data_IF_201435757806
#
_entry.id   IF_201435757806
#
_cell.length_a   1.000
_cell.length_b   1.000
_cell.length_c   1.000
_cell.angle_alpha   90.00
_cell.angle_beta   90.00
_cell.angle_gamma   90.00
#
_symmetry.space_group_name_H-M   'P 1'
#
loop_
_entity.id
_entity.type
_entity.pdbx_description
1 polymer ?
#
# COMPACT_ATOMS: atom_id res chain seq x y z
N UNK A 1 -14.06 -24.73 17.62
CA UNK A 1 -14.95 -26.02 17.49
C UNK A 1 -16.05 -25.36 18.16
N UNK A 2 -17.17 -25.45 17.82
CA UNK A 2 -18.53 -25.60 18.87
C UNK A 2 -19.17 -27.00 18.53
N UNK A 3 -18.99 -28.00 19.50
CA UNK A 3 -19.37 -29.04 19.10
C UNK A 3 -19.14 -29.85 18.09
N UNK A 4 -18.20 -30.47 18.07
CA UNK A 4 -17.52 -31.88 16.95
C UNK A 4 -17.96 -31.72 15.68
N UNK A 5 -17.76 -29.83 15.29
CA UNK A 5 -17.55 -30.24 13.21
C UNK A 5 -16.66 -28.57 13.08
N UNK A 6 -15.86 -28.88 11.65
CA UNK A 6 -15.50 -27.57 11.27
C UNK A 6 -16.56 -26.02 11.47
N UNK A 7 -16.07 -25.35 12.05
CA UNK A 7 -16.92 -23.95 12.21
C UNK A 7 -16.20 -23.49 11.33
N UNK A 8 -17.58 -22.77 10.61
CA UNK A 8 -16.50 -21.50 9.68
C UNK A 8 -16.22 -20.08 10.69
N UNK A 9 -15.24 -19.39 10.35
CA UNK A 9 -14.66 -18.07 11.23
C UNK A 9 -14.24 -16.98 9.97
N UNK A 10 -14.78 -15.80 10.37
CA UNK A 10 -14.66 -15.07 9.17
C UNK A 10 -13.33 -14.67 9.19
N UNK A 11 -12.61 -14.81 7.86
CA UNK A 11 -10.99 -14.18 7.75
C UNK A 11 -11.43 -12.82 8.25
N UNK A 12 -10.27 -12.39 9.34
CA UNK A 12 -10.08 -10.64 10.09
C UNK A 12 -9.04 -10.04 9.44
N UNK A 13 -8.31 -10.76 8.50
CA UNK A 13 -7.26 -9.82 7.72
C UNK A 13 -7.46 -10.44 6.59
N UNK A 14 -7.03 -10.02 5.59
CA UNK A 14 -6.51 -9.92 3.96
C UNK A 14 -5.20 -9.38 3.31
N UNK A 15 -5.06 -9.73 2.36
CA UNK A 15 -3.39 -9.25 1.87
C UNK A 15 -3.54 -8.63 0.30
N UNK A 16 -3.29 -7.37 0.71
CA UNK A 16 -3.28 -6.89 -1.02
C UNK A 16 -1.78 -6.83 -1.61
N UNK A 17 -1.36 -7.18 -2.96
CA UNK A 17 -0.33 -7.09 -3.21
C UNK A 17 0.54 -6.37 -4.78
N UNK A 18 1.44 -5.93 -4.98
CA UNK A 18 1.48 -5.29 -5.58
C UNK A 18 3.30 -6.15 -6.67
N UNK A 19 3.34 -6.81 -7.41
CA UNK A 19 4.71 -7.12 -8.20
C UNK A 19 4.83 -6.40 -9.36
N UNK A 20 6.22 -5.83 -9.23
CA UNK A 20 6.83 -5.18 -10.69
C UNK A 20 6.18 -4.41 -11.06
N UNK A 21 5.23 -4.10 -10.83
CA UNK A 21 4.56 -2.56 -11.40
C UNK A 21 3.06 -2.62 -12.17
N UNK A 22 2.49 -3.91 -12.85
CA UNK A 22 2.19 -4.33 -13.69
C UNK A 22 0.81 -4.82 -12.62
N UNK A 23 0.94 -6.01 -11.88
CA UNK A 23 0.54 -7.15 -11.45
C UNK A 23 -0.53 -6.51 -10.06
N UNK A 24 -1.36 -6.76 -9.72
CA UNK A 24 -2.03 -6.61 -8.28
C UNK A 24 -2.87 -7.52 -8.06
N UNK A 25 -2.82 -8.18 -6.78
CA UNK A 25 -4.03 -8.04 -6.32
C UNK A 25 -4.97 -7.42 -4.83
N UNK A 26 -5.80 -7.70 -5.11
CA UNK A 26 -6.77 -6.96 -3.98
C UNK A 26 -7.26 -7.77 -2.69
N UNK A 27 -7.60 -7.09 -1.64
CA UNK A 27 -7.99 -7.57 -0.49
C UNK A 27 -9.09 -9.04 -0.71
N UNK A 28 -9.92 -8.70 -1.77
CA UNK A 28 -11.26 -9.59 -2.35
C UNK A 28 -10.47 -10.68 -3.21
N UNK A 29 -9.38 -10.33 -3.41
CA UNK A 29 -8.59 -11.83 -4.08
C UNK A 29 -8.91 -11.47 -5.54
N UNK A 30 -8.77 -10.25 -6.32
CA UNK A 30 -8.87 -10.22 -7.71
C UNK A 30 -7.57 -9.47 -8.29
N UNK A 31 -7.32 -10.86 -9.07
CA UNK A 31 -6.26 -10.19 -9.71
C UNK A 31 -6.21 -9.72 -11.33
N UNK A 32 -5.40 -8.44 -11.15
CA UNK A 32 -5.35 -8.05 -12.71
C UNK A 32 -4.12 -7.14 -12.84
N UNK A 33 -3.96 -6.91 -14.31
CA UNK A 33 -2.99 -5.99 -14.52
C UNK A 33 -3.54 -4.83 -15.18
N UNK A 34 -2.51 -3.63 -14.46
CA UNK A 34 -2.50 -2.28 -14.71
C UNK A 34 -1.22 -1.99 -15.14
N UNK A 35 -0.97 -1.20 -16.70
CA UNK A 35 0.23 -0.24 -17.01
C UNK A 35 0.33 0.81 -16.64
N UNK A 36 -0.22 1.32 -16.03
CA UNK A 36 -0.35 3.14 -14.95
C UNK A 36 1.12 3.52 -15.05
N UNK A 37 1.62 4.63 -15.15
CA UNK A 37 3.37 5.35 -14.90
C UNK A 37 3.20 6.56 -13.73
N UNK A 38 2.15 6.41 -13.01
CA UNK A 38 1.83 7.63 -12.28
C UNK A 38 2.23 7.04 -10.68
N UNK A 39 1.89 7.73 -9.98
CA UNK A 39 2.17 7.90 -8.42
C UNK A 39 -0.09 7.13 -8.34
N UNK A 40 -0.15 6.12 -7.86
CA UNK A 40 -1.45 5.26 -7.39
C UNK A 40 -1.28 4.95 -6.27
N UNK A 41 -2.84 5.36 -5.46
CA UNK A 41 -3.44 4.75 -4.01
C UNK A 41 -3.71 3.69 -4.03
N UNK A 42 -3.06 2.54 -3.32
CA UNK A 42 -2.71 1.19 -3.57
C UNK A 42 -3.96 1.12 -2.00
N UNK A 43 -3.74 1.81 -1.03
CA UNK A 43 -4.69 1.37 0.64
C UNK A 43 -4.73 2.72 1.03
N UNK A 44 -5.84 3.32 1.66
CA UNK A 44 -6.14 4.01 2.38
C UNK A 44 -7.47 4.32 3.20
N UNK A 45 -7.39 5.24 4.26
CA UNK A 45 -8.73 5.36 4.75
C UNK A 45 -9.71 6.12 4.10
N UNK A 46 -10.97 5.54 3.88
CA UNK A 46 -11.90 6.62 3.24
C UNK A 46 -12.81 7.54 4.22
N UNK A 47 -13.10 6.81 5.14
CA UNK A 47 -14.07 7.37 6.17
C UNK A 47 -13.36 7.74 7.30
N UNK A 48 -13.42 9.16 7.64
CA UNK A 48 -12.57 9.41 9.15
C UNK A 48 -13.55 9.20 10.06
N UNK A 49 -14.76 8.82 10.00
CA UNK A 49 -15.62 8.60 11.05
C UNK A 49 -15.75 7.60 11.85
N UNK A 50 -14.59 6.35 11.59
CA UNK A 50 -14.74 4.93 11.69
C UNK A 50 -13.49 4.56 12.82
N UNK A 51 -13.20 6.11 13.89
CA UNK A 51 -12.40 6.30 14.61
C UNK A 51 -10.95 5.24 14.70
N UNK A 52 -10.86 5.35 12.80
CA UNK A 52 -9.83 4.72 12.49
C UNK A 52 -8.00 5.50 12.44
N UNK A 53 -6.88 5.13 12.64
CA UNK A 53 -6.04 5.95 12.39
C UNK A 53 -5.56 5.92 10.97
N UNK A 54 -5.10 7.25 10.52
CA UNK A 54 -5.05 7.58 9.66
C UNK A 54 -3.99 6.77 8.62
N UNK A 55 -3.81 6.77 7.58
CA UNK A 55 -2.94 5.66 6.83
C UNK A 55 -3.30 5.91 5.62
N UNK A 56 -2.48 6.17 4.70
CA UNK A 56 -2.52 5.44 3.16
C UNK A 56 -1.10 4.69 2.63
N UNK A 57 -1.26 4.03 1.75
CA UNK A 57 -0.11 3.21 1.00
C UNK A 57 -0.20 3.76 -0.91
N UNK A 58 0.53 4.62 -1.13
CA UNK A 58 1.41 5.34 -2.11
C UNK A 58 2.11 4.10 -3.25
N UNK A 59 2.01 3.97 -4.54
CA UNK A 59 2.82 2.95 -5.24
C UNK A 59 3.30 4.13 -6.41
N UNK A 60 4.12 4.40 -6.59
CA UNK A 60 4.79 5.62 -7.47
C UNK A 60 5.52 4.40 -8.85
N UNK A 61 4.83 3.91 -9.88
CA UNK A 61 5.14 3.00 -11.20
C UNK A 61 5.99 4.22 -12.17
N UNK A 62 6.90 3.29 -13.06
CA UNK A 62 7.51 4.57 -13.91
C UNK A 62 7.98 4.09 -14.72
N UNK A 63 8.35 4.35 -16.43
CA UNK A 63 8.55 3.33 -17.55
C UNK A 63 10.22 3.66 -17.34
N UNK A 64 11.23 3.12 -17.82
CA UNK A 64 12.55 2.75 -17.80
C UNK A 64 13.05 2.51 -19.60
N UNK A 65 13.54 3.59 -19.93
CA UNK A 65 14.04 3.74 -21.44
C UNK A 65 13.22 3.01 -22.63
N UNK A 66 13.42 1.67 -22.84
CA UNK A 66 12.53 0.91 -24.18
C UNK A 66 11.69 0.26 -23.51
N UNK A 67 11.50 0.54 -21.77
CA UNK A 67 10.88 -1.02 -20.76
C UNK A 67 9.38 -1.19 -21.66
N UNK A 68 8.91 -2.20 -22.08
CA UNK A 68 7.42 -2.51 -22.50
C UNK A 68 6.14 -2.58 -21.39
N UNK A 69 6.84 -2.50 -20.18
CA UNK A 69 6.29 -2.44 -18.63
C UNK A 69 6.74 -1.83 -17.38
N UNK A 70 5.11 -0.77 -17.11
CA UNK A 70 5.93 -0.21 -15.63
C UNK A 70 6.53 -0.91 -14.92
N UNK A 71 7.24 -0.21 -13.74
CA UNK A 71 7.90 -0.83 -12.26
C UNK A 71 7.73 0.10 -11.34
N UNK A 72 8.20 -0.39 -10.28
CA UNK A 72 7.75 0.44 -8.65
C UNK A 72 8.98 0.88 -9.06
N UNK A 73 8.95 2.35 -8.48
CA UNK A 73 10.02 3.07 -8.39
C UNK A 73 10.09 3.57 -7.29
N UNK A 74 8.68 4.03 -6.13
CA UNK A 74 8.71 3.93 -4.86
C UNK A 74 7.17 3.66 -4.57
N UNK A 75 7.87 3.65 -2.53
CA UNK A 75 6.37 2.93 -1.95
C UNK A 75 6.42 4.03 -0.67
N UNK A 76 5.56 4.62 -0.90
CA UNK A 76 5.32 5.59 0.15
C UNK A 76 4.26 5.33 1.42
N UNK A 77 4.36 4.85 2.65
CA UNK A 77 3.16 4.37 3.70
C UNK A 77 3.55 5.62 4.59
N UNK A 78 2.50 6.32 4.59
CA UNK A 78 2.25 7.26 5.68
C UNK A 78 1.49 6.37 6.39
N UNK A 79 1.76 6.45 7.69
CA UNK A 79 0.90 6.33 8.72
C UNK A 79 1.09 7.32 10.12
N UNK A 80 -0.15 7.71 10.48
CA UNK A 80 -0.06 9.05 11.98
C UNK A 80 0.84 10.05 11.42
N UNK A 81 1.47 10.52 12.43
CA UNK A 81 2.46 11.07 11.46
C UNK A 81 3.84 11.08 11.30
N UNK A 82 3.95 9.45 10.99
CA UNK A 82 5.18 9.00 10.23
C UNK A 82 4.73 8.42 8.49
N UNK A 83 6.07 9.24 7.85
CA UNK A 83 6.07 8.86 6.45
C UNK A 83 7.67 7.78 6.23
N UNK A 84 7.48 6.72 5.56
CA UNK A 84 8.28 5.76 5.23
C UNK A 84 7.96 5.44 3.57
N UNK A 85 8.95 5.69 3.58
CA UNK A 85 9.87 6.08 1.85
C UNK A 85 10.83 4.96 1.28
N UNK A 86 10.25 3.97 0.98
CA UNK A 86 10.91 3.05 0.25
C UNK A 86 11.29 3.51 -1.42
N UNK A 87 12.55 3.65 -1.85
CA UNK A 87 13.00 4.08 -3.15
C UNK A 87 13.87 2.12 -3.72
N UNK A 88 13.32 2.14 -5.01
CA UNK A 88 13.93 1.46 -5.75
C UNK A 88 16.27 0.99 -5.86
N UNK A 89 15.68 2.30 -5.66
CA UNK A 89 17.46 3.38 -6.07
C UNK A 89 18.33 3.31 -4.74
N UNK A 90 17.63 2.44 -3.61
CA UNK A 90 18.19 2.50 -2.09
C UNK A 90 17.71 1.20 -1.41
N UNK A 91 18.56 -0.25 -2.24
CA UNK A 91 18.60 -1.08 -1.60
C UNK A 91 18.73 -1.66 -0.06
N UNK A 92 17.67 -2.06 0.65
CA UNK A 92 18.06 -2.28 2.16
C UNK A 92 17.64 -0.88 2.85
N UNK A 93 17.72 0.43 2.60
CA UNK A 93 17.22 1.60 3.57
C UNK A 93 15.76 1.56 2.80
N UNK A 94 15.96 2.48 3.93
CA UNK A 94 13.89 2.87 3.67
C UNK A 94 14.15 4.64 4.57
N UNK A 95 13.94 5.67 3.94
CA UNK A 95 13.72 6.75 4.47
C UNK A 95 12.27 6.89 5.61
N UNK A 96 12.76 7.42 6.67
CA UNK A 96 11.87 7.86 7.76
C UNK A 96 11.76 9.46 8.02
N UNK A 97 10.53 9.78 7.97
CA UNK A 97 10.30 11.39 7.93
C UNK A 97 8.72 11.25 9.00
N UNK A 98 9.32 12.10 9.81
CA UNK A 98 8.12 12.57 11.22
C UNK A 98 7.76 13.81 10.81
N UNK A 99 6.79 14.29 10.63
CA UNK A 99 5.53 15.59 10.45
C UNK A 99 5.73 15.99 11.99
N UNK A 100 6.10 16.90 12.21
CA UNK A 100 5.86 17.84 13.68
C UNK A 100 4.75 18.34 13.19
N UNK A 101 3.39 18.03 13.96
CA UNK A 101 2.47 18.68 14.65
C UNK A 101 2.47 20.13 14.96
N UNK A 102 2.87 20.99 13.88
CA UNK A 102 2.61 22.03 13.79
C UNK A 102 1.58 22.97 13.84
N UNK A 103 0.50 22.12 14.53
CA UNK A 103 -0.85 23.19 15.27
C UNK A 103 -0.45 24.32 15.76
N UNK A 104 -0.16 25.53 14.81
CA UNK A 104 0.32 26.85 15.34
C UNK A 104 -1.08 27.33 15.52
N UNK A 105 -1.65 27.94 16.74
CA UNK A 105 -2.59 28.44 17.46
C UNK A 105 -2.68 29.70 16.64
#
# INVERSE_FOLDING_TARGET
MVEGGPACVQETFSTCWVIGGPHYKTFDGKIFDFMGTCTYTLSKVCNEAANLPFFTVEVKNSLRGNAKSPYIDAVTVQAYNITVVMLRSENGFVRVCEEENNQEM
#
